data_IF_879356777550
#
_entry.id   IF_879356777550
#
_cell.length_a   1.000
_cell.length_b   1.000
_cell.length_c   1.000
_cell.angle_alpha   90.00
_cell.angle_beta   90.00
_cell.angle_gamma   90.00
#
_symmetry.space_group_name_H-M   'P 1'
#
loop_
_entity.id
_entity.type
_entity.pdbx_description
1 polymer ?
#
# COMPACT_ATOMS: atom_id res chain seq x y z
N UNK A 1 -7.17 -16.10 -3.01
CA UNK A 1 -6.42 -14.92 -3.66
C UNK A 1 -8.26 -13.80 -3.50
N UNK A 2 -7.79 -12.75 -3.04
CA UNK A 2 -9.39 -11.75 -3.05
C UNK A 2 -9.49 -11.51 -4.31
N UNK A 3 -10.76 -11.37 -5.14
CA UNK A 3 -11.18 -10.96 -6.26
C UNK A 3 -11.28 -9.65 -5.86
N UNK A 4 -11.60 -9.33 -7.64
CA UNK A 4 -11.92 -7.40 -7.52
C UNK A 4 -12.86 -7.48 -6.82
N UNK A 5 -14.17 -7.45 -6.38
CA UNK A 5 -14.55 -7.32 -5.50
C UNK A 5 -14.13 -6.81 -3.97
N UNK A 6 -13.45 -7.57 -3.38
CA UNK A 6 -12.76 -7.63 -1.88
C UNK A 6 -11.86 -6.35 -2.06
N UNK A 7 -11.13 -6.53 -2.85
CA UNK A 7 -9.89 -5.58 -2.94
C UNK A 7 -10.36 -3.97 -3.52
N UNK A 8 -12.01 -4.07 -4.37
CA UNK A 8 -12.45 -2.39 -3.89
C UNK A 8 -12.36 -2.38 -2.42
N UNK A 9 -13.63 -3.29 -1.56
CA UNK A 9 -13.81 -3.24 -0.60
C UNK A 9 -12.69 -2.65 0.30
N UNK A 10 -11.37 -3.26 0.12
CA UNK A 10 -10.50 -2.80 0.90
C UNK A 10 -9.63 -1.60 0.57
N UNK A 11 -9.80 -1.26 -0.52
CA UNK A 11 -9.52 0.05 -0.81
C UNK A 11 -10.22 1.51 -0.48
N UNK A 12 -11.67 1.07 -0.27
CA UNK A 12 -12.82 1.68 -0.07
C UNK A 12 -12.49 1.99 1.57
N UNK A 13 -12.21 0.66 2.56
CA UNK A 13 -11.83 0.43 3.77
C UNK A 13 -10.87 1.22 4.30
N UNK A 14 -9.65 1.21 3.53
CA UNK A 14 -8.53 2.13 3.89
C UNK A 14 -8.27 3.02 3.49
N UNK A 15 -8.79 4.07 2.54
CA UNK A 15 -8.97 5.44 1.78
C UNK A 15 -9.01 6.32 2.70
N UNK A 16 -10.07 6.43 3.41
CA UNK A 16 -10.17 7.72 4.65
C UNK A 16 -9.59 7.53 5.53
N UNK A 17 -9.01 6.77 6.00
CA UNK A 17 -7.24 6.56 6.85
C UNK A 17 -6.24 6.89 6.83
N UNK A 18 -5.68 6.64 5.30
CA UNK A 18 -4.22 6.96 4.80
C UNK A 18 -4.00 7.92 3.96
N UNK A 19 -5.26 8.56 3.38
CA UNK A 19 -5.21 9.65 2.37
C UNK A 19 -5.17 10.82 2.83
N UNK A 20 -3.92 11.70 2.54
CA UNK A 20 -3.52 12.95 3.62
C UNK A 20 -2.51 12.48 4.01
N UNK A 21 -2.27 11.64 4.88
CA UNK A 21 -1.11 11.33 5.72
C UNK A 21 0.32 11.00 5.73
N UNK A 22 1.27 11.17 6.19
CA UNK A 22 2.58 10.63 6.46
C UNK A 22 3.04 9.22 6.91
N UNK A 23 3.78 9.10 5.95
CA UNK A 23 3.83 7.65 6.38
C UNK A 23 5.69 7.69 7.71
N UNK A 24 5.25 7.69 9.14
CA UNK A 24 5.86 8.00 9.64
C UNK A 24 7.47 6.91 9.85
N UNK A 25 7.30 5.37 9.68
CA UNK A 25 8.13 4.64 9.03
C UNK A 25 7.56 3.25 8.46
N UNK A 26 8.46 2.84 7.77
CA UNK A 26 8.42 1.74 6.91
C UNK A 26 9.28 0.56 7.07
N UNK A 27 8.56 -0.72 7.49
CA UNK A 27 9.62 -2.00 8.40
C UNK A 27 9.26 -3.05 7.10
N UNK A 28 9.87 -3.62 6.67
CA UNK A 28 9.70 -4.89 6.31
C UNK A 28 10.31 -6.23 7.35
N UNK A 29 9.70 -6.82 7.98
CA UNK A 29 9.89 -8.00 8.87
C UNK A 29 10.36 -9.29 8.12
N UNK A 30 9.30 -9.74 7.04
CA UNK A 30 9.95 -10.81 6.00
C UNK A 30 9.97 -9.50 4.41
N UNK A 31 10.75 -10.51 3.82
CA UNK A 31 11.44 -9.60 2.78
C UNK A 31 10.90 -10.74 1.12
N UNK A 32 10.82 -12.10 1.49
CA UNK A 32 10.87 -12.68 0.44
C UNK A 32 9.14 -12.89 0.03
N UNK A 33 8.58 -12.15 -0.51
CA UNK A 33 7.19 -11.89 -0.98
C UNK A 33 7.54 -12.64 -2.30
N UNK A 34 6.27 -12.78 -3.17
CA UNK A 34 6.20 -13.21 -4.72
C UNK A 34 7.34 -13.25 -5.40
N UNK A 35 7.65 -11.65 -5.14
CA UNK A 35 9.03 -10.40 -5.73
C UNK A 35 9.35 -10.04 -4.10
N UNK A 36 10.83 -10.04 -4.57
CA UNK A 36 11.40 -9.77 -2.85
C UNK A 36 11.53 -8.14 -2.67
N UNK A 37 11.26 -7.79 -1.27
CA UNK A 37 10.79 -6.27 -1.13
C UNK A 37 11.99 -5.52 -1.48
N UNK A 38 12.09 -4.44 -2.23
CA UNK A 38 12.81 -3.70 -2.25
C UNK A 38 13.85 -3.33 -1.02
N UNK A 39 15.27 -3.06 -1.33
CA UNK A 39 16.15 -2.53 -0.59
C UNK A 39 16.03 -0.97 -0.33
N UNK A 40 15.59 -0.26 -0.84
CA UNK A 40 15.27 0.87 -0.74
C UNK A 40 13.90 1.15 -0.25
N UNK A 41 12.78 -0.21 0.07
CA UNK A 41 12.06 0.26 0.88
C UNK A 41 11.29 0.72 2.27
N UNK A 42 12.35 1.11 2.63
CA UNK A 42 12.48 2.11 4.34
C UNK A 42 12.48 3.25 3.89
N UNK A 43 12.75 4.43 2.58
CA UNK A 43 12.94 5.50 1.99
C UNK A 43 11.21 6.25 1.77
N UNK A 44 10.41 5.02 2.14
CA UNK A 44 8.85 5.44 2.03
C UNK A 44 8.39 6.70 3.14
N UNK A 45 9.67 5.84 4.43
CA UNK A 45 9.19 6.94 5.35
C UNK A 45 9.45 8.38 5.14
N UNK A 46 8.30 9.46 6.22
CA UNK A 46 8.20 10.85 5.43
C UNK A 46 7.82 11.41 4.27
N UNK A 47 7.04 10.25 3.21
CA UNK A 47 6.26 10.29 1.86
C UNK A 47 4.99 10.54 2.60
N UNK A 48 3.86 11.12 1.52
CA UNK A 48 2.72 11.76 2.24
C UNK A 48 1.51 10.40 1.49
N UNK A 49 0.76 9.79 1.77
CA UNK A 49 -0.07 9.16 0.70
C UNK A 49 -1.35 9.70 0.03
N UNK A 50 -0.95 10.50 -1.24
CA UNK A 50 -2.32 11.03 -1.91
C UNK A 50 -3.39 10.60 -2.10
N UNK A 51 -3.67 9.12 -2.47
CA UNK A 51 -4.68 8.60 -2.47
C UNK A 51 -4.24 6.97 -2.67
N UNK A 52 -5.20 6.54 -2.90
CA UNK A 52 -5.71 4.92 -3.23
C UNK A 52 -6.23 4.58 -3.95
N UNK A 53 -5.46 4.12 -5.13
CA UNK A 53 -6.22 3.38 -6.63
C UNK A 53 -6.37 1.72 -6.52
N UNK A 54 -7.42 1.48 -6.92
CA UNK A 54 -6.89 -0.02 -7.86
C UNK A 54 -7.01 -0.25 -9.06
N UNK A 55 -6.12 -1.64 -9.54
CA UNK A 55 -6.18 -1.76 -11.06
C UNK A 55 -6.38 -2.73 -10.93
N UNK A 56 -7.30 -3.74 -11.29
CA UNK A 56 -7.56 -5.27 -11.34
C UNK A 56 -7.38 -5.91 -9.86
N UNK A 57 -6.71 -6.90 -9.71
CA UNK A 57 -6.31 -6.90 -7.83
C UNK A 57 -5.48 -6.49 -7.35
N UNK A 58 -4.78 -5.21 -8.07
CA UNK A 58 -3.71 -4.81 -7.74
C UNK A 58 -4.33 -3.13 -6.68
N UNK A 59 -3.68 -2.99 -5.73
CA UNK A 59 -3.86 -1.64 -4.62
C UNK A 59 -2.78 -0.42 -5.19
N UNK A 60 -2.78 0.58 -5.73
CA UNK A 60 -2.08 1.46 -5.70
C UNK A 60 -1.84 2.63 -4.26
N UNK A 61 -0.83 2.79 -4.15
CA UNK A 61 -0.92 4.05 -3.24
C UNK A 61 -0.30 4.94 -3.90
N UNK A 62 -0.94 6.11 -3.93
CA UNK A 62 0.31 7.52 -4.63
C UNK A 62 0.97 8.74 -3.48
#
# INVERSE_FOLDING_TARGET
MPELPEVEVTRRGIAPYVTGRRISAAVARERRLRWPVPAAFESLAGRVVRGVRRRGKYLLLE
#
